data_IF_206707396597
#
_entry.id   IF_206707396597
#
_cell.length_a   1.000
_cell.length_b   1.000
_cell.length_c   1.000
_cell.angle_alpha   90.00
_cell.angle_beta   90.00
_cell.angle_gamma   90.00
#
_symmetry.space_group_name_H-M   'P 1'
#
loop_
_entity.id
_entity.type
_entity.pdbx_description
1 polymer ?
#
# COMPACT_ATOMS: atom_id res chain seq x y z
N UNK A 1 -34.95 22.25 -0.74
CA UNK A 1 -34.72 21.51 -1.17
C UNK A 1 -32.95 21.19 -1.74
N UNK A 2 -32.36 20.21 -1.26
CA UNK A 2 -30.64 20.24 -0.68
C UNK A 2 -30.20 19.61 -2.33
N UNK A 3 -29.64 20.14 -2.94
CA UNK A 3 -28.74 20.00 -4.48
C UNK A 3 -28.09 18.97 -3.73
N UNK A 4 -27.77 17.57 -4.38
CA UNK A 4 -27.22 16.43 -4.12
C UNK A 4 -25.36 16.82 -4.17
N UNK A 5 -24.21 16.70 -3.46
CA UNK A 5 -23.26 16.99 -3.27
C UNK A 5 -22.28 16.05 -4.34
N UNK A 6 -22.34 16.91 -5.54
CA UNK A 6 -22.14 16.02 -6.36
C UNK A 6 -20.50 16.11 -6.37
N UNK A 7 -19.99 14.24 -5.67
CA UNK A 7 -18.68 14.07 -5.30
C UNK A 7 -17.69 14.32 -6.55
N UNK A 8 -18.61 13.90 -7.55
CA UNK A 8 -17.52 14.20 -9.19
C UNK A 8 -17.28 15.82 -9.37
N UNK A 9 -17.76 16.55 -8.60
CA UNK A 9 -17.06 17.90 -8.89
C UNK A 9 -16.12 18.39 -7.53
N UNK A 10 -16.18 17.82 -6.78
CA UNK A 10 -15.01 18.08 -6.02
C UNK A 10 -13.09 17.50 -6.38
N UNK A 11 -13.53 16.09 -6.99
CA UNK A 11 -12.36 15.52 -7.78
C UNK A 11 -11.61 15.97 -8.57
N UNK A 12 -10.44 15.97 -8.33
CA UNK A 12 -9.44 16.22 -9.42
C UNK A 12 -9.59 14.67 -10.47
N UNK A 13 -9.64 16.10 -11.78
CA UNK A 13 -10.17 15.35 -13.15
C UNK A 13 -8.87 14.08 -13.53
N UNK A 14 -7.52 14.87 -13.20
CA UNK A 14 -6.32 14.26 -13.70
C UNK A 14 -6.15 12.70 -12.63
N UNK A 15 -6.05 12.88 -11.32
CA UNK A 15 -6.12 11.70 -10.09
C UNK A 15 -7.37 10.76 -10.85
N UNK A 16 -8.68 11.62 -11.12
CA UNK A 16 -9.36 10.31 -11.41
C UNK A 16 -9.33 9.49 -12.42
N UNK A 17 -8.92 10.26 -14.04
CA UNK A 17 -8.10 9.36 -15.47
C UNK A 17 -7.19 8.95 -14.96
N UNK A 18 -6.45 9.21 -14.20
CA UNK A 18 -5.14 8.33 -14.16
C UNK A 18 -5.90 7.12 -13.47
N UNK A 19 -6.44 6.72 -12.25
CA UNK A 19 -6.94 5.52 -11.62
C UNK A 19 -7.88 4.48 -12.64
N UNK A 20 -8.62 5.40 -13.13
CA UNK A 20 -9.44 5.09 -14.73
C UNK A 20 -8.41 4.04 -15.67
N UNK A 21 -7.11 4.66 -15.82
CA UNK A 21 -6.35 4.04 -16.95
C UNK A 21 -5.82 3.03 -16.20
N UNK A 22 -5.50 3.62 -14.75
CA UNK A 22 -4.98 2.20 -14.04
C UNK A 22 -6.05 1.01 -14.06
N UNK A 23 -7.20 0.79 -13.98
CA UNK A 23 -7.68 -0.07 -13.13
C UNK A 23 -7.85 -0.82 -14.74
N UNK A 24 -8.47 -0.02 -15.84
CA UNK A 24 -8.54 -0.36 -17.17
C UNK A 24 -7.79 -1.50 -17.52
N UNK A 25 -5.84 -0.74 -17.02
CA UNK A 25 -4.91 -1.82 -17.66
C UNK A 25 -4.87 -2.94 -16.59
N UNK A 26 -5.46 -2.67 -15.47
CA UNK A 26 -5.14 -4.06 -14.38
C UNK A 26 -6.26 -4.91 -15.30
N UNK A 27 -6.96 -4.76 -15.88
CA UNK A 27 -8.54 -5.75 -16.26
C UNK A 27 -8.53 -6.12 -18.11
N UNK A 28 -6.96 -5.29 -18.49
CA UNK A 28 -6.54 -5.97 -19.68
C UNK A 28 -7.64 -5.48 -20.70
N UNK A 29 -8.48 -4.63 -20.68
CA UNK A 29 -8.98 -3.49 -21.27
C UNK A 29 -8.66 -2.66 -21.97
N UNK A 30 -8.50 -2.50 -23.58
CA UNK A 30 -8.30 -1.11 -24.43
C UNK A 30 -9.23 -0.19 -24.14
N UNK A 31 -8.37 0.80 -24.09
CA UNK A 31 -9.13 2.54 -24.34
C UNK A 31 -10.15 2.17 -25.09
N UNK A 32 -10.33 1.45 -26.56
CA UNK A 32 -11.86 1.51 -27.78
C UNK A 32 -12.27 0.53 -27.07
N UNK A 33 -12.47 -0.26 -26.37
CA UNK A 33 -13.33 -1.30 -25.33
C UNK A 33 -14.37 -0.94 -24.14
N UNK A 34 -13.46 -0.02 -23.71
CA UNK A 34 -13.74 0.93 -22.45
C UNK A 34 -14.65 1.96 -23.23
N UNK A 35 -14.13 2.65 -24.18
CA UNK A 35 -15.05 3.45 -25.15
C UNK A 35 -16.69 3.10 -25.48
N UNK A 36 -16.57 1.84 -25.76
CA UNK A 36 -17.73 1.15 -26.24
C UNK A 36 -19.14 1.12 -25.16
N UNK A 37 -18.14 0.91 -23.76
CA UNK A 37 -18.67 0.44 -22.40
C UNK A 37 -19.46 1.80 -22.27
N UNK A 38 -19.12 2.69 -22.36
CA UNK A 38 -20.09 4.21 -22.44
C UNK A 38 -20.48 4.95 -23.64
N UNK A 39 -20.57 3.98 -24.79
CA UNK A 39 -21.55 4.89 -25.84
C UNK A 39 -20.67 6.15 -26.58
N UNK A 40 -19.37 5.87 -26.50
CA UNK A 40 -18.01 7.14 -26.83
C UNK A 40 -17.33 6.94 -27.62
N UNK A 41 -16.57 7.41 -28.49
CA UNK A 41 -15.32 7.61 -29.14
C UNK A 41 -14.28 7.08 -28.34
N UNK A 42 -13.32 6.26 -29.39
CA UNK A 42 -11.79 6.12 -28.17
C UNK A 42 -11.27 7.40 -27.93
N UNK A 43 -11.41 8.13 -28.75
CA UNK A 43 -10.55 9.85 -28.54
C UNK A 43 -11.42 10.20 -27.25
N UNK A 44 -12.72 10.17 -27.28
CA UNK A 44 -13.05 10.48 -25.64
C UNK A 44 -12.88 9.79 -24.20
N UNK A 45 -12.54 8.48 -23.89
CA UNK A 45 -11.87 7.66 -23.73
C UNK A 45 -10.25 8.76 -23.06
N UNK A 46 -9.72 8.31 -23.88
CA UNK A 46 -8.43 9.30 -23.94
C UNK A 46 -8.34 10.35 -23.23
N UNK A 47 -9.47 11.24 -23.40
CA UNK A 47 -9.42 12.96 -22.88
C UNK A 47 -9.95 12.22 -21.50
N UNK A 48 -10.68 11.45 -21.34
CA UNK A 48 -11.35 11.15 -19.57
C UNK A 48 -9.82 10.54 -19.18
N UNK A 49 -9.12 9.84 -19.20
CA UNK A 49 -7.95 9.51 -18.47
C UNK A 49 -6.74 10.65 -18.37
N UNK A 50 -6.50 11.23 -19.76
CA UNK A 50 -5.61 12.57 -19.39
C UNK A 50 -6.23 13.74 -18.45
N UNK A 51 -7.87 13.37 -18.10
CA UNK A 51 -8.09 14.75 -17.22
C UNK A 51 -9.11 15.91 -17.67
N UNK A 52 -9.09 15.56 -19.28
CA UNK A 52 -9.13 16.71 -20.24
C UNK A 52 -10.35 16.76 -20.11
N UNK A 53 -11.37 15.46 -20.31
CA UNK A 53 -12.85 15.65 -20.21
C UNK A 53 -13.24 14.82 -18.98
N UNK A 54 -14.30 15.84 -18.22
CA UNK A 54 -15.35 15.39 -17.39
C UNK A 54 -16.09 14.03 -17.47
N UNK A 55 -16.06 12.87 -16.74
CA UNK A 55 -16.28 12.01 -16.48
C UNK A 55 -17.95 11.75 -15.99
N UNK A 56 -19.13 11.74 -16.45
CA UNK A 56 -20.64 11.54 -15.97
C UNK A 56 -20.57 10.57 -15.17
N UNK A 57 -21.68 10.41 -14.05
CA UNK A 57 -22.20 9.62 -13.10
C UNK A 57 -22.30 8.11 -13.75
N UNK A 58 -22.74 8.36 -14.44
CA UNK A 58 -23.61 7.31 -15.37
C UNK A 58 -22.69 6.61 -16.07
N UNK A 59 -21.21 7.18 -16.82
CA UNK A 59 -20.39 6.22 -17.57
C UNK A 59 -19.27 5.90 -16.50
N UNK A 60 -19.14 6.53 -15.38
CA UNK A 60 -18.50 5.64 -14.13
C UNK A 60 -19.28 4.88 -13.67
N UNK A 61 -20.53 4.53 -13.75
CA UNK A 61 -20.84 3.22 -13.31
C UNK A 61 -20.50 2.24 -14.14
N UNK A 62 -20.98 2.51 -15.31
CA UNK A 62 -20.57 1.39 -16.38
C UNK A 62 -19.28 0.97 -16.63
N UNK A 63 -18.34 2.20 -16.43
CA UNK A 63 -16.87 1.88 -16.71
C UNK A 63 -16.83 0.76 -15.17
N UNK A 64 -16.70 1.08 -14.04
CA UNK A 64 -16.64 0.48 -12.44
C UNK A 64 -16.97 -1.05 -12.82
N UNK A 65 -18.33 -1.09 -13.34
CA UNK A 65 -18.88 -2.41 -13.71
C UNK A 65 -18.30 -2.93 -14.82
N UNK A 66 -17.68 -2.68 -15.44
CA UNK A 66 -16.88 -3.37 -17.03
C UNK A 66 -15.71 -3.80 -16.41
N UNK A 67 -14.73 -2.67 -15.22
CA UNK A 67 -13.77 -3.23 -14.32
C UNK A 67 -13.72 -4.32 -13.87
N UNK A 68 -14.97 -4.60 -13.33
CA UNK A 68 -15.22 -5.20 -11.96
C UNK A 68 -14.51 -4.55 -10.65
N UNK A 69 -15.12 -3.51 -10.64
CA UNK A 69 -14.41 -2.64 -9.41
C UNK A 69 -15.84 -1.79 -8.98
N UNK A 70 -15.61 -1.42 -7.67
CA UNK A 70 -16.77 -0.71 -7.24
C UNK A 70 -17.09 1.26 -7.78
N UNK A 71 -17.85 1.79 -7.47
CA UNK A 71 -17.76 3.37 -7.77
C UNK A 71 -16.96 3.80 -6.94
N UNK A 72 -16.43 3.49 -5.86
CA UNK A 72 -16.18 3.91 -4.80
C UNK A 72 -14.35 3.84 -4.96
N UNK A 73 -14.05 2.80 -5.44
CA UNK A 73 -12.30 2.73 -5.58
C UNK A 73 -12.10 3.61 -6.96
N UNK A 74 -13.02 4.39 -7.22
CA UNK A 74 -11.90 5.55 -8.76
C UNK A 74 -12.99 6.94 -7.65
N UNK A 75 -13.58 6.97 -6.82
CA UNK A 75 -13.98 8.28 -6.26
C UNK A 75 -13.36 8.97 -5.26
N UNK A 76 -12.82 7.99 -4.27
CA UNK A 76 -12.18 8.14 -2.71
C UNK A 76 -11.23 8.41 -2.85
N UNK A 77 -11.30 9.85 -2.40
CA UNK A 77 -9.50 9.99 -1.95
C UNK A 77 -8.91 8.76 -1.16
N UNK A 78 -7.91 8.52 -1.19
CA UNK A 78 -6.96 7.62 -0.69
C UNK A 78 -5.58 8.12 -1.04
N UNK A 79 -5.04 7.81 0.27
CA UNK A 79 -3.54 8.39 0.56
C UNK A 79 -3.03 7.95 -0.09
N UNK A 80 -2.25 8.62 -1.28
CA UNK A 80 -1.10 8.37 -2.30
C UNK A 80 0.08 7.60 -1.65
N UNK A 81 0.22 6.66 -1.71
CA UNK A 81 1.41 6.14 -1.23
C UNK A 81 2.38 6.40 -2.76
N UNK A 82 3.48 6.41 -2.73
CA UNK A 82 4.23 6.38 -3.57
C UNK A 82 4.75 4.44 -3.75
N UNK A 83 4.91 4.37 -5.23
CA UNK A 83 5.35 2.97 -5.34
C UNK A 83 7.22 2.95 -4.26
N UNK A 84 7.22 2.03 -3.43
CA UNK A 84 8.01 1.88 -3.18
C UNK A 84 8.76 1.02 -2.93
N UNK A 85 10.59 0.56 -2.59
CA UNK A 85 11.08 -0.55 -2.76
C UNK A 85 10.73 -1.39 -1.69
N UNK A 86 10.54 -2.22 -2.05
CA UNK A 86 10.43 -3.63 -1.69
C UNK A 86 11.91 -4.67 -1.00
N UNK A 87 11.77 -4.76 0.42
CA UNK A 87 12.90 -5.39 0.46
C UNK A 87 12.64 -6.97 0.94
N UNK A 88 13.04 -8.16 0.80
CA UNK A 88 13.32 -9.42 0.87
C UNK A 88 14.47 -9.96 2.32
N UNK A 89 13.79 -10.58 3.11
CA UNK A 89 14.72 -10.76 4.14
C UNK A 89 16.24 -11.73 3.34
N UNK A 90 15.81 -12.66 2.48
CA UNK A 90 17.00 -13.47 1.72
C UNK A 90 17.29 -12.62 0.13
N UNK A 91 18.19 -12.70 -0.70
CA UNK A 91 18.63 -12.45 -1.36
C UNK A 91 18.14 -13.31 -2.41
N UNK A 92 17.27 -13.56 -3.47
CA UNK A 92 17.44 -14.23 -4.34
C UNK A 92 17.41 -13.95 -5.73
N UNK A 93 18.09 -15.02 -6.66
CA UNK A 93 18.18 -15.02 -7.76
C UNK A 93 16.23 -15.03 -8.44
N UNK A 94 16.34 -14.69 -9.34
CA UNK A 94 15.00 -14.00 -10.01
C UNK A 94 14.89 -14.45 -11.38
N UNK A 95 14.15 -15.94 -12.10
CA UNK A 95 13.54 -15.84 -13.30
C UNK A 95 12.54 -15.18 -13.60
N UNK A 96 12.16 -15.17 -14.60
CA UNK A 96 10.91 -14.14 -15.31
C UNK A 96 9.63 -14.64 -14.40
N UNK A 97 9.52 -15.89 -14.50
CA UNK A 97 8.14 -16.33 -13.87
C UNK A 97 8.31 -16.19 -12.55
N UNK A 98 9.13 -16.31 -11.65
CA UNK A 98 9.42 -15.46 -10.19
C UNK A 98 9.27 -14.22 -10.31
N UNK A 99 9.30 -13.17 -11.23
CA UNK A 99 9.52 -11.95 -10.86
C UNK A 99 7.55 -11.88 -11.45
N UNK A 100 7.19 -12.64 -12.01
CA UNK A 100 5.69 -12.15 -12.15
C UNK A 100 4.74 -12.64 -11.39
N UNK A 101 5.36 -13.48 -10.67
CA UNK A 101 4.84 -14.26 -9.29
C UNK A 101 5.15 -13.32 -7.99
N UNK A 102 6.11 -12.77 -7.49
CA UNK A 102 6.49 -11.70 -6.59
C UNK A 102 5.56 -10.56 -7.22
N UNK A 103 5.62 -10.09 -8.06
CA UNK A 103 5.11 -8.75 -8.07
C UNK A 103 3.60 -8.48 -7.97
N UNK A 104 2.78 -9.78 -7.84
CA UNK A 104 1.48 -9.49 -7.64
C UNK A 104 1.18 -9.80 -6.23
N UNK A 105 2.20 -10.27 -5.11
CA UNK A 105 2.03 -10.20 -4.01
C UNK A 105 2.85 -9.02 -3.33
N UNK A 106 3.83 -8.25 -4.16
CA UNK A 106 3.89 -6.93 -3.91
C UNK A 106 2.92 -6.00 -4.30
N UNK A 107 1.83 -6.11 -5.18
CA UNK A 107 0.67 -5.15 -5.38
C UNK A 107 -0.18 -5.66 -4.70
N UNK A 108 -0.66 -6.65 -3.99
CA UNK A 108 -1.05 -7.16 -2.90
C UNK A 108 -0.70 -6.32 -1.36
N UNK A 109 0.46 -6.63 -1.23
CA UNK A 109 1.26 -6.05 0.25
C UNK A 109 0.89 -4.51 0.12
N UNK A 110 1.04 -3.49 -1.10
CA UNK A 110 0.72 -2.00 -1.57
C UNK A 110 -0.71 -1.83 -0.94
N UNK A 111 -1.80 -2.75 -1.62
CA UNK A 111 -2.74 -2.37 -1.28
C UNK A 111 -3.54 -2.70 0.21
N UNK A 112 -2.58 -3.57 0.98
CA UNK A 112 -2.85 -3.58 2.43
C UNK A 112 -2.79 -2.49 3.11
N UNK A 113 -1.26 -2.21 2.58
CA UNK A 113 -0.55 -1.13 3.62
C UNK A 113 -1.59 0.71 3.23
N UNK A 114 -1.86 0.65 1.49
CA UNK A 114 -2.81 1.86 1.56
C UNK A 114 -4.23 1.53 2.40
N UNK A 115 -4.49 0.46 2.34
CA UNK A 115 -5.84 0.87 2.85
C UNK A 115 -5.83 0.89 4.67
N UNK A 116 -4.75 0.15 5.04
CA UNK A 116 -4.54 0.22 6.54
C UNK A 116 -3.99 1.76 6.94
N UNK A 117 -3.23 2.09 6.07
CA UNK A 117 -2.83 3.91 6.22
C UNK A 117 -4.57 4.87 6.26
N UNK A 118 -5.34 4.36 5.04
CA UNK A 118 -6.65 4.67 4.63
C UNK A 118 -7.93 4.91 5.98
N UNK A 119 -7.85 3.93 6.70
CA UNK A 119 -8.37 3.29 8.07
C UNK A 119 -7.52 3.91 9.40
N UNK A 120 -6.32 4.07 9.30
CA UNK A 120 -6.16 5.33 10.18
C UNK A 120 -6.50 6.68 10.20
N UNK A 121 -6.31 6.95 9.15
CA UNK A 121 -7.07 8.40 9.13
C UNK A 121 -8.67 8.76 8.90
N UNK A 122 -9.40 7.27 8.68
CA UNK A 122 -10.60 7.95 8.91
C UNK A 122 -11.15 7.23 9.97
N UNK A 123 -10.12 6.91 11.14
CA UNK A 123 -10.34 6.50 12.54
C UNK A 123 -9.94 7.81 13.21
N UNK A 124 -9.03 8.44 12.55
CA UNK A 124 -7.98 9.49 13.31
C UNK A 124 -6.90 8.55 14.68
N UNK A 125 -7.06 8.23 13.90
CA UNK A 125 -5.87 6.99 14.83
C UNK A 125 -4.76 6.96 14.76
N UNK A 126 -3.88 7.53 13.88
CA UNK A 126 -2.49 7.56 13.47
C UNK A 126 -1.46 6.22 14.57
N UNK A 127 -0.62 5.83 13.82
CA UNK A 127 0.13 4.62 14.97
C UNK A 127 1.26 5.20 14.99
N UNK A 128 2.34 5.26 16.40
CA UNK A 128 2.91 5.73 16.64
C UNK A 128 4.43 5.89 15.78
N UNK A 129 5.20 6.87 15.67
CA UNK A 129 7.05 6.77 15.19
C UNK A 129 8.04 6.58 15.94
N UNK A 130 7.44 5.59 16.38
CA UNK A 130 8.99 5.40 18.02
C UNK A 130 10.00 4.00 16.92
N UNK A 131 10.79 4.57 16.01
CA UNK A 131 11.26 3.57 15.00
C UNK A 131 12.91 4.15 16.23
N UNK A 132 13.46 2.38 15.75
CA UNK A 132 14.78 2.80 16.88
C UNK A 132 15.94 3.53 15.99
N UNK A 133 16.75 4.25 16.65
CA UNK A 133 17.73 4.84 16.17
C UNK A 133 19.15 4.19 15.71
N UNK A 134 19.73 4.93 14.82
CA UNK A 134 20.77 4.64 14.22
C UNK A 134 22.52 4.63 15.36
N UNK A 135 22.39 2.95 15.33
CA UNK A 135 23.26 2.97 15.95
C UNK A 135 25.12 2.67 15.43
N UNK A 136 25.83 3.37 16.41
CA UNK A 136 27.03 3.38 16.02
C UNK A 136 27.80 2.07 16.34
N UNK A 137 28.26 1.55 15.56
CA UNK A 137 28.86 0.49 15.92
C UNK A 137 30.41 0.52 16.13
N UNK A 138 30.81 1.49 15.69
CA UNK A 138 32.53 2.02 15.64
C UNK A 138 33.03 1.78 16.85
N UNK A 139 34.26 1.36 16.97
CA UNK A 139 35.14 1.11 18.16
C UNK A 139 35.09 0.40 19.44
N UNK A 140 34.45 -0.17 19.27
CA UNK A 140 34.43 -1.76 20.28
C UNK A 140 33.85 -3.01 19.89
N UNK A 141 34.21 -3.85 20.70
CA UNK A 141 33.80 -5.50 20.06
C UNK A 141 32.34 -5.93 19.68
N UNK A 142 32.61 -6.12 18.44
CA UNK A 142 30.83 -6.32 18.09
C UNK A 142 29.55 -7.08 19.15
N UNK A 143 30.54 -8.47 19.93
CA UNK A 143 29.41 -8.55 21.06
C UNK A 143 28.96 -7.83 21.89
N UNK A 144 29.93 -7.10 22.83
CA UNK A 144 29.61 -5.81 24.09
C UNK A 144 28.49 -5.10 23.12
N UNK A 145 28.64 -4.55 21.79
CA UNK A 145 27.94 -3.22 20.95
C UNK A 145 26.40 -3.70 20.71
N UNK A 146 26.26 -5.51 20.59
CA UNK A 146 25.27 -5.64 20.60
C UNK A 146 24.81 -6.14 21.84
N UNK A 147 24.54 -6.78 22.68
CA UNK A 147 24.27 -6.59 24.23
C UNK A 147 23.57 -4.96 24.54
N UNK A 148 24.62 -4.21 24.43
CA UNK A 148 24.40 -2.80 24.71
C UNK A 148 23.13 -2.49 23.85
N UNK A 149 23.06 -2.46 22.68
CA UNK A 149 21.64 -2.28 22.23
C UNK A 149 20.81 -2.62 22.07
N UNK A 150 20.63 -4.31 22.49
CA UNK A 150 20.02 -4.83 23.14
C UNK A 150 19.21 -4.36 24.19
N UNK A 151 19.93 -4.54 25.03
CA UNK A 151 19.32 -3.95 26.47
C UNK A 151 18.78 -2.58 26.50
N UNK A 152 19.39 -1.48 25.41
CA UNK A 152 18.94 -0.31 25.02
C UNK A 152 17.91 -0.15 24.28
N UNK A 153 17.42 -1.11 23.62
CA UNK A 153 16.21 -1.48 22.53
C UNK A 153 14.98 -2.12 23.65
N UNK A 154 15.88 -2.82 24.56
CA UNK A 154 14.68 -3.18 25.48
C UNK A 154 13.98 -2.26 26.52
N UNK A 155 14.87 -1.53 27.25
CA UNK A 155 14.90 -0.36 27.93
C UNK A 155 13.68 0.74 27.01
N UNK A 156 14.17 0.95 26.12
CA UNK A 156 13.30 1.66 24.82
C UNK A 156 11.69 0.75 24.54
N UNK A 157 11.28 0.09 24.52
CA UNK A 157 10.21 -0.73 24.50
C UNK A 157 9.47 -1.32 26.16
N UNK A 158 9.96 -0.74 27.10
CA UNK A 158 9.34 -1.01 28.16
C UNK A 158 9.47 -2.95 28.19
N UNK A 159 10.50 -3.61 27.67
CA UNK A 159 10.51 -4.44 28.39
C UNK A 159 11.86 -5.14 29.35
N UNK A 160 11.41 -5.66 30.08
CA UNK A 160 11.96 -6.53 30.74
C UNK A 160 13.11 -7.67 30.12
N UNK A 161 14.12 -8.33 31.50
CA UNK A 161 15.21 -9.08 30.47
C UNK A 161 14.35 -10.33 30.55
N UNK A 162 12.94 -10.39 30.50
CA UNK A 162 12.54 -12.05 30.31
C UNK A 162 12.04 -12.40 28.91
N UNK A 163 11.21 -13.70 28.64
CA UNK A 163 10.83 -13.81 27.23
C UNK A 163 9.81 -12.85 26.83
N UNK A 164 9.74 -12.51 25.33
CA UNK A 164 8.96 -11.64 25.10
C UNK A 164 7.69 -12.20 24.19
N UNK A 165 6.47 -12.23 24.96
CA UNK A 165 5.54 -12.99 24.46
C UNK A 165 4.50 -12.34 23.43
N UNK A 166 4.47 -11.20 23.69
CA UNK A 166 3.65 -10.52 22.93
C UNK A 166 4.07 -9.80 22.06
N UNK A 167 5.27 -10.16 21.53
CA UNK A 167 6.22 -9.11 20.66
C UNK A 167 5.77 -8.34 19.50
N UNK A 168 4.65 -8.73 18.27
CA UNK A 168 3.86 -8.69 17.43
C UNK A 168 3.11 -6.80 18.29
N UNK A 169 2.49 -7.40 19.31
CA UNK A 169 1.46 -5.96 19.50
C UNK A 169 2.48 -5.09 20.22
N UNK A 170 3.83 -5.61 20.77
CA UNK A 170 4.99 -4.45 21.21
C UNK A 170 5.20 -3.27 19.85
N UNK A 171 5.82 -4.67 18.63
CA UNK A 171 5.74 -3.66 17.47
C UNK A 171 5.14 -2.92 17.00
N UNK A 172 3.43 -3.07 16.92
CA UNK A 172 2.42 -2.57 16.07
C UNK A 172 2.38 -1.47 16.93
N UNK A 173 2.29 -1.48 18.33
CA UNK A 173 1.90 -0.60 19.04
C UNK A 173 2.21 0.48 19.96
N UNK A 174 3.57 -0.05 19.93
CA UNK A 174 4.97 1.13 20.52
C UNK A 174 5.28 1.48 19.52
N UNK A 175 6.29 0.76 18.60
CA UNK A 175 7.11 1.15 17.60
C UNK A 175 5.93 1.65 15.89
N UNK A 176 5.08 1.12 16.09
CA UNK A 176 4.03 1.63 15.04
C UNK A 176 4.44 1.40 13.44
N UNK A 177 4.80 -0.29 13.83
CA UNK A 177 4.96 -1.24 12.38
C UNK A 177 3.74 -1.71 11.73
N UNK A 178 3.09 -1.48 10.36
CA UNK A 178 2.25 -2.38 10.43
C UNK A 178 2.75 -3.57 9.98
N UNK A 179 1.91 -4.84 10.44
CA UNK A 179 2.83 -5.89 10.11
C UNK A 179 0.98 -6.87 9.70
N UNK A 180 1.30 -7.65 8.82
CA UNK A 180 0.46 -8.70 7.79
C UNK A 180 0.87 -9.69 8.26
N UNK A 181 -0.20 -10.63 8.25
CA UNK A 181 0.42 -12.30 8.07
C UNK A 181 -0.53 -12.81 6.52
N UNK A 182 0.11 -12.76 5.89
CA UNK A 182 -0.45 -13.05 4.04
C UNK A 182 0.25 -13.87 4.02
N UNK A 183 -0.78 -15.04 2.55
CA UNK A 183 0.33 -15.87 2.04
C UNK A 183 1.15 -15.52 0.61
N UNK A 184 2.07 -16.48 1.29
CA UNK A 184 3.61 -16.21 0.36
C UNK A 184 3.72 -17.45 -0.81
N UNK A 185 4.91 -17.25 -1.52
CA UNK A 185 5.10 -18.67 -2.26
C UNK A 185 6.04 -18.95 -1.44
N UNK A 186 6.36 -19.85 -0.99
CA UNK A 186 7.19 -21.14 0.28
C UNK A 186 8.58 -20.67 0.07
N UNK A 187 9.18 -20.12 -0.96
CA UNK A 187 10.50 -19.82 -1.31
C UNK A 187 10.64 -18.53 -0.48
N UNK A 188 9.75 -17.44 -0.10
CA UNK A 188 9.55 -16.67 0.66
C UNK A 188 8.76 -16.32 2.18
N UNK A 189 10.15 -15.94 2.76
CA UNK A 189 9.59 -15.78 4.20
C UNK A 189 8.82 -15.21 5.09
N UNK A 190 9.46 -13.62 4.80
CA UNK A 190 8.93 -11.87 5.01
C UNK A 190 9.39 -10.90 4.00
N UNK A 191 8.96 -9.94 3.61
CA UNK A 191 9.01 -8.90 3.03
C UNK A 191 8.42 -7.84 3.63
N UNK A 192 9.48 -6.64 3.68
CA UNK A 192 9.53 -5.38 4.55
C UNK A 192 9.89 -3.71 3.50
N UNK A 193 8.84 -2.71 3.94
CA UNK A 193 9.60 -1.65 3.09
C UNK A 193 9.09 -0.22 4.51
N UNK A 194 9.97 0.68 3.62
CA UNK A 194 9.80 2.37 4.63
C UNK A 194 9.48 3.09 3.57
N UNK A 195 8.45 4.24 3.82
CA UNK A 195 8.05 5.32 3.34
C UNK A 195 7.95 6.40 4.36
N UNK A 196 8.24 7.38 4.51
CA UNK A 196 7.99 8.51 5.42
C UNK A 196 6.53 8.77 5.59
N UNK A 197 5.76 8.64 4.50
CA UNK A 197 4.24 8.82 4.95
C UNK A 197 3.57 7.58 5.28
N UNK A 198 4.06 6.61 4.96
CA UNK A 198 3.49 4.72 5.47
C UNK A 198 3.85 4.70 6.98
N UNK A 199 5.04 4.98 6.61
CA UNK A 199 6.02 4.05 7.91
C UNK A 199 6.06 2.88 7.67
N UNK A 200 6.98 1.79 8.44
CA UNK A 200 7.79 0.72 8.22
C UNK A 200 6.25 -0.34 8.33
N UNK A 201 5.95 -1.42 7.15
CA UNK A 201 5.04 -2.14 7.24
C UNK A 201 5.87 -3.14 6.71
N UNK A 202 5.88 -4.66 7.24
CA UNK A 202 6.09 -5.83 7.08
C UNK A 202 4.85 -6.78 6.76
N UNK A 203 5.48 -7.80 6.00
CA UNK A 203 4.35 -9.34 5.48
C UNK A 203 5.51 -10.27 5.94
N UNK A 204 4.37 -10.86 6.59
CA UNK A 204 5.18 -12.52 6.48
C UNK A 204 3.83 -13.34 6.56
N UNK A 205 4.99 -14.16 6.47
CA UNK A 205 4.44 -15.42 5.42
C UNK A 205 3.40 -16.33 6.63
N UNK A 206 2.25 -16.40 6.36
CA UNK A 206 1.05 -17.25 7.47
C UNK A 206 1.85 -18.83 7.07
N UNK A 207 1.50 -19.27 8.37
CA UNK A 207 2.40 -20.45 8.25
C UNK A 207 0.80 -21.88 7.70
#
# INVERSE_FOLDING_TARGET
MNRPNNVLERIDLRNLGERLRDLRNKCGMTQESAAKVINAARTTMVAIEKGERRLKATELIKLARAYGYSVSDFVRERPVVQPFPVQFRKAYRQNEVEKSQIESFIQELEKFCQNYLELEEIMNAPLPQNYPREYEVSGMPIERTAEAIALEERQRLGLGDGPIPLLRDTLEQTVGLRIFYLKMPSKYSGVYTYDEKLGGCVKLSQP
#
